data_IF_417789367719
#
_entry.id   IF_417789367719
#
_cell.length_a   1.000
_cell.length_b   1.000
_cell.length_c   1.000
_cell.angle_alpha   90.00
_cell.angle_beta   90.00
_cell.angle_gamma   90.00
#
_symmetry.space_group_name_H-M   'P 1'
#
loop_
_entity.id
_entity.type
_entity.pdbx_description
1 polymer ?
#
# COMPACT_ATOMS: atom_id res chain seq x y z
N UNK A 1 -6.26 -20.51 -19.48
CA UNK A 1 -6.50 -20.16 -17.87
C UNK A 1 -5.60 -19.24 -17.68
N UNK A 2 -6.07 -17.76 -17.11
CA UNK A 2 -4.91 -16.95 -16.61
C UNK A 2 -4.05 -17.12 -15.64
N UNK A 3 -2.62 -16.88 -15.17
CA UNK A 3 -1.90 -16.87 -14.28
C UNK A 3 -2.96 -16.64 -13.28
N UNK A 4 -2.57 -16.87 -11.87
CA UNK A 4 -2.70 -16.06 -10.58
C UNK A 4 -2.71 -15.46 -9.99
N UNK A 5 -2.07 -14.58 -10.79
CA UNK A 5 -0.85 -13.70 -10.21
C UNK A 5 -0.74 -12.46 -11.39
N UNK A 6 -0.93 -11.42 -11.35
CA UNK A 6 -0.93 -10.19 -12.94
C UNK A 6 0.43 -9.44 -11.84
N UNK A 7 0.87 -8.46 -13.06
CA UNK A 7 1.37 -7.25 -13.06
C UNK A 7 0.73 -5.96 -12.63
N UNK A 8 1.36 -5.23 -11.35
CA UNK A 8 -0.01 -4.35 -11.26
C UNK A 8 1.03 -2.96 -10.99
N UNK A 9 1.73 -1.70 -11.87
CA UNK A 9 2.10 -0.83 -11.75
C UNK A 9 1.29 0.13 -11.34
N UNK A 10 1.90 0.84 -10.29
CA UNK A 10 1.79 2.17 -8.81
C UNK A 10 2.25 2.74 -9.58
N UNK A 11 1.65 4.63 -9.42
CA UNK A 11 2.43 5.49 -9.81
C UNK A 11 1.50 6.42 -8.67
N UNK A 12 2.24 6.62 -7.75
CA UNK A 12 2.05 7.18 -6.36
C UNK A 12 2.63 8.87 -6.63
N UNK A 13 1.67 9.68 -6.05
CA UNK A 13 2.14 10.86 -5.95
C UNK A 13 2.09 11.80 -3.93
N UNK A 14 2.79 12.46 -3.94
CA UNK A 14 3.21 12.92 -2.63
C UNK A 14 4.07 12.42 -2.31
N UNK A 15 4.81 11.62 -2.48
CA UNK A 15 5.75 10.74 -1.45
C UNK A 15 6.81 11.28 -0.50
N UNK A 16 7.24 12.73 -0.80
CA UNK A 16 8.10 13.41 -0.23
C UNK A 16 6.97 14.53 0.50
N UNK A 17 8.10 14.57 1.94
CA UNK A 17 7.08 15.15 3.17
C UNK A 17 7.43 16.91 2.65
N UNK A 18 6.35 17.78 3.35
CA UNK A 18 6.75 19.01 3.01
C UNK A 18 7.78 19.60 4.18
N UNK A 19 7.50 19.42 5.05
CA UNK A 19 9.00 19.83 6.06
C UNK A 19 9.72 18.54 6.60
N UNK A 20 10.08 18.43 7.87
CA UNK A 20 10.52 16.81 7.85
C UNK A 20 9.50 15.62 7.97
N UNK A 21 10.64 14.45 7.32
CA UNK A 21 10.01 13.34 7.51
C UNK A 21 9.43 12.95 8.44
N UNK A 22 7.65 12.71 8.29
CA UNK A 22 7.08 11.87 9.53
C UNK A 22 5.85 11.36 9.36
N UNK A 23 5.34 10.39 10.32
CA UNK A 23 4.36 9.46 10.00
C UNK A 23 3.03 10.19 9.21
N UNK A 24 3.04 11.06 9.62
CA UNK A 24 1.93 12.54 9.09
C UNK A 24 2.21 13.28 7.62
N UNK A 25 3.78 13.80 7.99
CA UNK A 25 3.91 14.62 6.67
C UNK A 25 5.15 13.82 5.55
N UNK A 26 4.56 12.51 4.92
CA UNK A 26 5.26 11.87 4.65
C UNK A 26 3.99 10.79 3.47
N UNK A 27 4.59 9.86 2.07
CA UNK A 27 3.87 8.99 1.78
C UNK A 27 2.58 9.09 1.38
N UNK A 28 1.81 10.54 0.93
CA UNK A 28 0.32 10.63 0.64
C UNK A 28 -0.54 9.86 0.25
N UNK A 29 0.23 9.67 -1.42
CA UNK A 29 -0.59 8.52 -2.12
C UNK A 29 -0.63 7.61 -1.83
N UNK A 30 0.21 6.89 -1.04
CA UNK A 30 0.22 5.45 -0.51
C UNK A 30 -0.23 5.20 0.42
N UNK A 31 -0.68 6.37 1.53
CA UNK A 31 -1.33 6.67 2.75
C UNK A 31 -2.70 5.87 2.20
N UNK A 32 -3.19 6.64 1.64
CA UNK A 32 -4.74 7.21 1.21
C UNK A 32 -4.84 5.75 0.23
N UNK A 33 -4.09 5.42 -0.32
CA UNK A 33 -4.27 4.21 -1.42
C UNK A 33 -4.38 2.76 -0.50
N UNK A 34 -3.58 2.20 0.49
CA UNK A 34 -3.75 1.40 1.27
C UNK A 34 -5.00 1.27 2.05
N UNK A 35 -5.52 2.74 2.86
CA UNK A 35 -6.58 3.54 3.46
C UNK A 35 -8.04 2.81 2.66
N UNK A 36 -7.92 3.07 1.15
CA UNK A 36 -9.18 2.71 0.17
C UNK A 36 -8.93 1.45 -0.11
N UNK A 37 -7.79 0.32 -0.11
CA UNK A 37 -7.48 -1.22 -0.65
C UNK A 37 -8.29 -1.52 0.66
N UNK A 38 -7.93 -1.25 1.95
CA UNK A 38 -8.10 -2.34 3.26
C UNK A 38 -9.83 -1.90 3.65
N UNK A 39 -10.50 -0.77 2.92
CA UNK A 39 -11.83 -0.98 3.24
C UNK A 39 -12.37 -1.26 2.39
N UNK A 40 -12.10 -1.48 0.63
CA UNK A 40 -12.29 -2.15 -0.26
C UNK A 40 -12.68 -3.51 0.18
N UNK A 41 -13.33 -4.20 0.75
CA UNK A 41 -13.26 -6.11 1.28
C UNK A 41 -12.74 -6.52 -0.07
N UNK A 42 -12.05 -7.21 0.35
CA UNK A 42 -11.12 -7.85 -0.95
C UNK A 42 -12.33 -8.88 -1.92
N UNK A 43 -11.93 -8.89 -2.99
CA UNK A 43 -13.33 -10.13 -3.47
C UNK A 43 -11.66 -11.40 -3.81
N UNK A 44 -12.85 -12.66 -3.60
CA UNK A 44 -11.60 -13.44 -3.29
C UNK A 44 -11.03 -13.73 -4.12
N UNK A 45 -9.82 -14.11 -4.06
CA UNK A 45 -8.45 -14.34 -4.14
C UNK A 45 -7.45 -13.27 -4.77
N UNK A 46 -8.08 -11.95 -4.03
CA UNK A 46 -6.73 -10.79 -3.54
C UNK A 46 -6.32 -10.50 -2.49
N UNK A 47 -4.93 -11.66 -2.21
CA UNK A 47 -4.14 -10.85 -1.05
C UNK A 47 -3.05 -10.07 -1.41
N UNK A 48 -3.26 -9.22 -0.56
CA UNK A 48 -2.86 -8.32 -0.47
C UNK A 48 -2.01 -8.29 0.91
N UNK A 49 -0.69 -9.04 0.49
CA UNK A 49 0.56 -9.46 2.04
C UNK A 49 1.35 -7.91 2.13
N UNK A 50 0.25 -7.17 2.80
CA UNK A 50 1.10 -6.28 3.92
C UNK A 50 2.62 -6.73 4.59
N UNK A 51 3.91 -6.66 4.17
CA UNK A 51 5.05 -7.22 4.64
C UNK A 51 5.23 -5.82 5.79
N UNK A 52 4.41 -6.01 6.56
CA UNK A 52 4.28 -5.52 7.86
C UNK A 52 5.79 -5.94 8.85
N UNK A 53 7.15 -5.44 9.15
CA UNK A 53 7.92 -6.48 9.23
C UNK A 53 8.13 -6.64 11.17
N UNK A 54 7.88 -8.02 10.69
CA UNK A 54 7.85 -8.52 12.12
C UNK A 54 9.40 -8.69 12.56
N UNK A 55 9.32 -7.87 13.66
CA UNK A 55 10.65 -7.78 14.14
C UNK A 55 10.54 -8.58 15.23
N UNK A 56 10.48 -9.81 15.51
CA UNK A 56 10.41 -11.08 16.38
C UNK A 56 11.61 -10.72 17.24
N UNK A 57 11.13 -11.09 18.53
CA UNK A 57 12.21 -11.33 19.68
C UNK A 57 11.19 -10.66 21.27
#
# INVERSE_FOLDING_TARGET
QEPPVTLQLLFLDGEEAFGDWSATDSLYGARHLAATMASRGHPAGTEIRAMVGDTGG
#
